data_IF_664903352231
#
_entry.id   IF_664903352231
#
_cell.length_a   1.000
_cell.length_b   1.000
_cell.length_c   1.000
_cell.angle_alpha   90.00
_cell.angle_beta   90.00
_cell.angle_gamma   90.00
#
_symmetry.space_group_name_H-M   'P 1'
#
loop_
_entity.id
_entity.type
_entity.pdbx_description
1 polymer ?
#
# COMPACT_ATOMS: atom_id res chain seq x y z
N UNK A 1 6.16 -20.16 9.60
CA UNK A 1 6.23 -18.78 8.96
C UNK A 1 6.93 -18.81 7.79
N UNK A 2 6.59 -18.60 6.63
CA UNK A 2 7.32 -18.11 5.46
C UNK A 2 7.91 -16.92 5.74
N UNK A 3 9.34 -16.82 5.75
CA UNK A 3 10.06 -15.28 5.57
C UNK A 3 9.70 -15.10 4.39
N UNK A 4 9.03 -13.03 4.31
CA UNK A 4 8.86 -13.14 2.99
C UNK A 4 10.29 -12.37 2.34
N UNK A 5 10.56 -13.20 0.91
CA UNK A 5 11.70 -12.78 0.58
C UNK A 5 11.94 -11.81 -0.21
N UNK A 6 12.80 -10.58 0.50
CA UNK A 6 13.41 -9.57 -0.52
C UNK A 6 13.41 -9.59 -1.89
N UNK A 7 12.79 -8.83 -2.68
CA UNK A 7 13.02 -8.96 -4.37
C UNK A 7 14.44 -8.68 -4.85
N UNK A 8 14.88 -9.79 -5.34
CA UNK A 8 16.34 -9.38 -5.57
C UNK A 8 16.32 -9.11 -7.49
N UNK A 9 16.63 -8.19 -8.05
CA UNK A 9 16.30 -8.02 -9.19
C UNK A 9 17.45 -9.27 -9.75
N UNK A 10 16.59 -9.72 -11.16
CA UNK A 10 18.22 -10.63 -12.10
C UNK A 10 18.77 -9.89 -12.63
N UNK A 11 19.94 -10.03 -12.69
CA UNK A 11 21.02 -9.61 -13.34
C UNK A 11 20.47 -9.38 -15.00
N UNK A 12 20.63 -8.60 -16.03
CA UNK A 12 20.43 -8.81 -17.65
C UNK A 12 19.10 -8.95 -18.14
N UNK A 13 18.08 -8.08 -17.00
CA UNK A 13 16.56 -8.29 -17.22
C UNK A 13 15.83 -7.50 -18.66
N UNK A 14 16.83 -6.69 -19.67
CA UNK A 14 16.14 -5.57 -20.28
C UNK A 14 15.20 -4.59 -19.48
N UNK A 15 15.25 -3.87 -18.18
CA UNK A 15 14.90 -3.06 -17.82
C UNK A 15 13.88 -2.69 -16.83
N UNK A 16 13.32 -4.05 -16.81
CA UNK A 16 11.82 -3.76 -15.83
C UNK A 16 11.39 -4.98 -14.85
N UNK A 17 12.71 -6.00 -15.01
CA UNK A 17 12.49 -7.40 -13.89
C UNK A 17 13.02 -6.79 -12.32
N UNK A 18 11.54 -7.30 -11.71
CA UNK A 18 11.55 -6.82 -10.15
C UNK A 18 11.40 -7.94 -9.48
N UNK A 19 11.99 -9.41 -10.19
CA UNK A 19 12.17 -10.87 -9.36
C UNK A 19 10.38 -11.25 -8.89
N UNK A 20 9.49 -10.40 -9.93
CA UNK A 20 7.91 -11.27 -9.43
C UNK A 20 8.22 -12.91 -10.28
N UNK A 21 7.20 -13.49 -9.98
CA UNK A 21 7.03 -15.11 -10.11
C UNK A 21 5.47 -14.76 -10.33
N UNK A 22 4.87 -14.50 -11.38
CA UNK A 22 3.71 -14.76 -11.09
C UNK A 22 2.59 -16.34 -10.53
N UNK A 23 3.53 -17.05 -10.48
CA UNK A 23 2.52 -18.53 -10.03
C UNK A 23 2.72 -18.67 -8.36
N UNK A 24 3.85 -18.20 -8.11
CA UNK A 24 4.09 -17.92 -6.61
C UNK A 24 4.32 -16.25 -6.24
N UNK A 25 2.99 -15.38 -5.69
CA UNK A 25 3.67 -14.34 -5.88
C UNK A 25 3.75 -13.95 -4.30
N UNK A 26 4.26 -13.09 -3.80
CA UNK A 26 4.76 -12.62 -2.56
C UNK A 26 3.52 -11.57 -2.16
N UNK A 27 2.67 -12.05 -1.01
CA UNK A 27 1.53 -11.31 -0.79
C UNK A 27 1.82 -11.25 1.06
N UNK A 28 2.55 -11.12 1.32
CA UNK A 28 3.07 -11.32 3.12
C UNK A 28 4.06 -10.17 3.14
N UNK A 29 4.19 -9.48 4.01
CA UNK A 29 4.56 -8.23 4.55
C UNK A 29 6.28 -9.02 4.85
N UNK A 30 7.02 -8.09 4.86
CA UNK A 30 8.43 -8.65 5.12
C UNK A 30 8.63 -8.11 6.91
N UNK A 31 7.68 -7.11 7.19
CA UNK A 31 7.98 -6.63 8.78
C UNK A 31 6.38 -6.58 8.93
N UNK A 32 5.83 -7.34 10.15
CA UNK A 32 4.86 -7.23 10.44
C UNK A 32 4.90 -6.53 11.67
N UNK A 33 3.88 -5.68 11.91
CA UNK A 33 4.01 -4.11 12.51
C UNK A 33 4.39 -4.54 14.04
N UNK A 34 3.55 -5.48 15.01
CA UNK A 34 3.63 -5.54 16.14
C UNK A 34 3.02 -7.28 16.99
N UNK A 35 3.80 -7.04 17.86
CA UNK A 35 2.68 -8.18 18.82
C UNK A 35 0.98 -7.44 19.26
N UNK A 36 1.13 -6.79 19.08
CA UNK A 36 -0.37 -5.86 19.11
C UNK A 36 -1.64 -7.20 18.70
N UNK A 37 -2.79 -7.02 19.56
CA UNK A 37 -3.70 -7.91 18.55
C UNK A 37 -4.35 -7.14 17.60
N UNK A 38 -4.15 -7.66 16.51
CA UNK A 38 -4.77 -6.68 15.61
C UNK A 38 -6.56 -7.29 15.47
N UNK A 39 -7.10 -6.34 14.91
CA UNK A 39 -8.64 -6.19 14.93
C UNK A 39 -8.72 -7.43 13.96
N UNK A 40 -9.83 -8.38 14.40
CA UNK A 40 -10.41 -9.06 13.77
C UNK A 40 -10.78 -8.43 12.10
N UNK A 41 -11.78 -7.22 12.32
CA UNK A 41 -11.92 -7.11 11.14
C UNK A 41 -11.25 -6.49 9.97
N UNK A 42 -9.85 -6.14 10.43
CA UNK A 42 -9.05 -5.25 9.52
C UNK A 42 -8.05 -6.99 9.25
N UNK A 43 -7.85 -7.96 9.84
CA UNK A 43 -7.38 -9.21 9.41
C UNK A 43 -8.61 -10.15 8.54
N UNK A 44 -9.43 -10.42 8.91
CA UNK A 44 -10.27 -10.36 7.64
C UNK A 44 -10.06 -10.07 6.17
N UNK A 45 -10.11 -8.09 6.18
CA UNK A 45 -10.29 -7.85 5.43
C UNK A 45 -8.40 -7.89 4.44
N UNK A 46 -7.47 -8.11 5.36
CA UNK A 46 -6.05 -8.62 4.68
C UNK A 46 -5.97 -9.36 4.33
N UNK A 47 -7.36 -10.34 4.37
CA UNK A 47 -7.41 -11.46 3.87
C UNK A 47 -8.06 -11.66 2.77
N UNK A 48 -9.32 -11.02 2.42
CA UNK A 48 -10.47 -10.52 1.65
C UNK A 48 -9.24 -10.19 0.60
N UNK A 49 -8.82 -9.48 0.79
CA UNK A 49 -8.13 -8.54 -0.33
C UNK A 49 -6.82 -9.36 -1.28
N UNK A 50 -6.35 -10.41 -0.25
CA UNK A 50 -5.35 -11.17 -1.18
C UNK A 50 -5.95 -11.54 -2.48
N UNK A 51 -7.43 -12.33 -2.43
CA UNK A 51 -8.33 -13.05 -3.76
C UNK A 51 -7.78 -12.40 -4.76
N UNK A 52 -8.16 -10.59 -4.74
CA UNK A 52 -7.78 -9.73 -5.72
C UNK A 52 -6.58 -10.43 -6.80
N UNK A 53 -5.49 -10.99 -6.19
CA UNK A 53 -4.62 -11.67 -7.14
C UNK A 53 -4.90 -12.43 -8.23
N UNK A 54 -5.35 -13.26 -7.59
CA UNK A 54 -6.28 -14.64 -8.52
C UNK A 54 -7.34 -14.33 -9.39
N UNK A 55 -7.93 -13.87 -8.30
CA UNK A 55 -9.29 -13.32 -9.03
C UNK A 55 -9.50 -11.35 -9.18
N UNK A 56 -9.20 -10.84 -10.27
CA UNK A 56 -8.99 -8.98 -10.54
C UNK A 56 -10.33 -8.63 -10.33
N UNK A 57 -11.61 -9.88 -10.50
CA UNK A 57 -13.17 -9.29 -10.71
C UNK A 57 -13.51 -8.62 -9.12
N UNK A 58 -12.67 -9.47 -7.84
CA UNK A 58 -13.09 -8.81 -6.57
C UNK A 58 -12.60 -7.38 -6.27
N UNK A 59 -11.82 -6.82 -7.01
CA UNK A 59 -11.55 -5.34 -6.85
C UNK A 59 -11.80 -4.71 -8.57
N UNK A 60 -13.13 -4.52 -9.31
CA UNK A 60 -12.93 -4.37 -10.32
C UNK A 60 -12.32 -2.53 -10.75
N UNK A 61 -12.49 -1.57 -9.86
CA UNK A 61 -11.74 -0.68 -10.18
C UNK A 61 -10.57 -0.57 -9.65
N UNK A 62 -9.71 -1.47 -8.99
CA UNK A 62 -8.49 -1.37 -9.22
C UNK A 62 -8.25 -2.37 -10.42
N UNK A 63 -8.75 -3.00 -10.89
CA UNK A 63 -7.96 -4.06 -12.13
C UNK A 63 -8.33 -2.81 -13.35
N UNK A 64 -8.99 -1.98 -12.99
CA UNK A 64 -9.10 -1.03 -14.22
C UNK A 64 -8.38 0.57 -14.03
N UNK A 65 -7.78 0.25 -12.92
CA UNK A 65 -7.03 1.63 -12.79
C UNK A 65 -5.77 2.40 -14.18
N UNK A 66 -5.38 1.71 -14.22
CA UNK A 66 -4.66 1.74 -15.47
C UNK A 66 -5.68 2.79 -16.91
N UNK A 67 -6.53 2.58 -16.73
CA UNK A 67 -7.39 2.99 -18.08
C UNK A 67 -7.47 1.88 -18.96
N UNK A 68 -6.56 0.71 -19.09
CA UNK A 68 -6.42 -0.59 -19.78
C UNK A 68 -8.17 -1.10 -19.80
N UNK A 69 -8.32 -1.66 -21.29
CA UNK A 69 -9.32 -2.72 -21.03
C UNK A 69 -8.86 -3.97 -20.24
N UNK A 70 -7.04 -4.36 -20.39
CA UNK A 70 -6.79 -4.90 -20.35
C UNK A 70 -6.75 -5.27 -18.55
N UNK A 71 -6.94 -6.77 -18.55
CA UNK A 71 -6.49 -7.35 -16.95
C UNK A 71 -4.87 -6.74 -16.04
N UNK A 72 -5.07 -6.01 -15.23
CA UNK A 72 -3.68 -5.68 -14.24
C UNK A 72 -2.52 -6.80 -14.11
N UNK A 73 -2.08 -6.38 -14.87
CA UNK A 73 -0.84 -7.54 -14.81
C UNK A 73 -0.14 -7.65 -13.57
N UNK A 74 -0.13 -9.18 -13.77
CA UNK A 74 0.20 -9.91 -11.70
C UNK A 74 1.52 -8.91 -10.88
N UNK A 75 2.57 -8.85 -11.78
CA UNK A 75 3.39 -7.70 -10.55
C UNK A 75 2.80 -6.49 -10.35
N UNK A 76 2.18 -6.28 -11.09
CA UNK A 76 1.29 -4.69 -9.67
C UNK A 76 -0.01 -5.29 -9.19
N UNK A 77 -0.77 -5.82 -9.64
CA UNK A 77 -1.48 -6.62 -8.85
C UNK A 77 -0.69 -7.14 -7.40
N UNK A 78 0.54 -7.49 -7.12
CA UNK A 78 1.59 -7.67 -6.21
C UNK A 78 1.60 -6.33 -5.33
N UNK A 79 1.98 -5.60 -6.25
CA UNK A 79 2.38 -4.61 -5.83
C UNK A 79 1.84 -3.86 -4.96
N UNK A 80 0.28 -3.68 -5.82
CA UNK A 80 -1.05 -3.42 -4.90
C UNK A 80 -1.31 -3.83 -4.08
N UNK A 81 -1.46 -5.26 -3.78
CA UNK A 81 -1.98 -5.72 -2.84
C UNK A 81 -1.01 -5.73 -1.25
N UNK A 82 0.71 -5.62 -1.43
CA UNK A 82 1.83 -5.57 -0.69
C UNK A 82 1.56 -4.03 -0.41
N UNK A 83 1.16 -2.98 -0.95
CA UNK A 83 1.34 -1.80 -0.33
C UNK A 83 -0.12 -1.41 0.16
N UNK A 84 -1.19 -1.82 -0.17
CA UNK A 84 -2.85 -2.09 0.81
C UNK A 84 -2.72 -2.67 1.86
N UNK A 85 -1.96 -3.47 1.86
CA UNK A 85 -1.75 -4.39 3.25
C UNK A 85 -0.94 -3.87 4.42
N UNK A 86 0.41 -2.99 3.69
CA UNK A 86 1.01 -2.33 4.47
C UNK A 86 0.14 -1.17 5.46
N UNK A 87 -0.41 -0.35 4.30
CA UNK A 87 -1.31 1.31 4.73
C UNK A 87 -2.56 0.31 5.82
N UNK A 88 -3.25 -1.18 5.53
CA UNK A 88 -4.01 -1.13 6.58
C UNK A 88 -3.39 -1.96 7.87
N UNK A 89 -2.19 -2.39 7.50
CA UNK A 89 -1.48 -2.59 8.94
C UNK A 89 -1.27 -1.71 9.37
N UNK A 90 -0.86 -0.36 8.96
CA UNK A 90 -0.40 1.14 10.10
C UNK A 90 -1.71 1.73 10.26
N UNK A 91 -3.01 1.58 9.78
CA UNK A 91 -4.02 2.11 9.81
C UNK A 91 -5.03 2.46 11.03
N UNK A 92 -5.18 3.70 11.85
CA UNK A 92 -5.99 3.69 12.70
C UNK A 92 -7.16 3.99 12.42
N UNK A 93 -8.10 2.62 13.15
CA UNK A 93 -9.46 1.89 12.44
C UNK A 93 -10.26 3.39 13.42
N UNK A 94 -10.06 4.23 13.70
CA UNK A 94 -11.30 5.04 14.04
C UNK A 94 -11.30 6.36 13.09
N UNK A 95 -9.61 6.90 12.74
CA UNK A 95 -9.76 7.73 11.75
C UNK A 95 -9.79 7.06 10.49
N UNK A 96 -9.70 6.02 10.28
CA UNK A 96 -8.87 5.74 8.90
C UNK A 96 -7.93 5.99 8.10
N UNK A 97 -6.87 6.46 9.13
CA UNK A 97 -5.35 7.69 8.54
C UNK A 97 -4.30 6.26 8.65
N UNK A 98 -3.53 6.17 7.34
CA UNK A 98 -2.36 5.42 7.78
C UNK A 98 -1.30 6.10 9.02
N UNK A 99 -1.23 6.10 9.79
CA UNK A 99 -0.35 6.58 11.27
C UNK A 99 -0.75 6.39 12.40
N UNK A 100 -0.40 6.88 12.87
CA UNK A 100 -0.34 7.05 14.60
C UNK A 100 -0.49 8.32 15.31
N UNK A 101 -2.07 7.97 15.91
CA UNK A 101 -2.76 9.21 16.70
C UNK A 101 -1.85 8.80 18.13
N UNK A 102 -1.35 10.52 18.11
CA UNK A 102 -0.67 11.22 19.52
C UNK A 102 -1.55 11.79 20.43
N UNK A 103 -0.88 12.28 21.33
CA UNK A 103 -1.15 13.50 22.29
C UNK A 103 -1.16 14.66 21.94
N UNK A 104 -0.13 14.66 20.73
CA UNK A 104 0.46 15.67 20.33
C UNK A 104 -0.39 15.99 18.76
N UNK A 105 -1.21 15.03 18.77
CA UNK A 105 -1.77 15.13 17.18
C UNK A 105 -1.69 14.18 16.68
N UNK A 106 -2.25 13.59 15.10
CA UNK A 106 -2.08 12.56 14.03
C UNK A 106 -0.97 12.66 13.41
N UNK A 107 0.60 11.32 13.34
CA UNK A 107 1.54 11.34 12.98
C UNK A 107 1.50 10.25 11.69
N UNK A 108 1.32 11.44 10.08
CA UNK A 108 1.13 10.31 9.41
C UNK A 108 2.68 9.63 8.92
N UNK A 109 2.60 8.20 8.41
CA UNK A 109 3.45 7.88 7.45
C UNK A 109 3.82 7.91 6.67
N UNK A 110 4.84 8.03 6.12
CA UNK A 110 4.95 8.67 4.80
C UNK A 110 5.73 7.05 4.01
N UNK A 111 5.60 6.98 2.32
CA UNK A 111 5.95 5.73 1.49
C UNK A 111 7.27 5.09 1.95
N UNK A 112 8.21 5.86 2.31
CA UNK A 112 9.50 5.24 2.63
C UNK A 112 9.38 4.57 4.06
N UNK A 113 8.52 5.13 4.58
CA UNK A 113 8.12 4.10 6.11
C UNK A 113 7.49 2.43 5.87
N UNK A 114 6.68 3.23 4.74
CA UNK A 114 5.45 1.84 4.53
C UNK A 114 6.42 0.91 3.16
N UNK A 115 7.08 1.29 2.28
CA UNK A 115 7.97 0.62 1.60
C UNK A 115 8.85 -0.34 2.56
N UNK A 116 9.51 -0.18 3.90
CA UNK A 116 10.07 -0.94 4.35
C UNK A 116 9.13 -2.22 5.00
N UNK A 117 8.06 -2.26 5.06
CA UNK A 117 6.80 -3.87 5.36
C UNK A 117 6.80 -4.33 3.95
N UNK A 118 6.70 -3.80 2.82
CA UNK A 118 6.54 -4.61 1.68
C UNK A 118 7.41 -5.42 1.22
N UNK A 119 8.88 -4.43 1.17
CA UNK A 119 9.79 -5.19 0.54
C UNK A 119 10.13 -4.32 -1.18
N UNK A 120 9.60 -3.67 -1.31
CA UNK A 120 9.16 -3.23 -2.86
C UNK A 120 10.23 -1.85 -2.71
N UNK A 121 10.69 -1.66 -3.96
CA UNK A 121 11.55 -0.53 -4.15
C UNK A 121 10.58 0.33 -4.05
N UNK A 122 11.05 1.60 -4.40
CA UNK A 122 10.27 2.63 -4.52
C UNK A 122 9.27 3.14 -5.58
N UNK A 123 9.86 2.77 -6.47
CA UNK A 123 9.09 2.59 -8.03
C UNK A 123 7.78 2.29 -8.07
N UNK A 124 7.84 0.84 -7.62
CA UNK A 124 6.91 -0.29 -7.82
C UNK A 124 5.71 0.53 -6.62
N UNK A 125 6.15 0.61 -5.90
CA UNK A 125 5.46 1.68 -4.40
C UNK A 125 4.76 2.69 -5.31
N UNK A 126 5.45 3.51 -6.01
CA UNK A 126 4.80 4.66 -6.16
C UNK A 126 3.39 4.67 -7.37
N UNK A 127 4.23 3.66 -8.25
CA UNK A 127 3.26 2.95 -9.03
C UNK A 127 1.54 2.33 -8.28
N UNK A 128 1.58 1.83 -7.84
CA UNK A 128 0.71 0.94 -6.70
C UNK A 128 0.01 1.90 -6.13
N UNK A 129 0.83 3.02 -5.60
CA UNK A 129 -0.02 4.08 -4.90
C UNK A 129 -0.90 4.83 -5.95
N UNK A 130 -0.27 5.17 -6.73
CA UNK A 130 -1.37 6.05 -8.06
C UNK A 130 -2.51 4.72 -8.17
N UNK A 131 -2.07 3.33 -8.84
CA UNK A 131 -3.41 2.97 -8.72
C UNK A 131 -4.30 3.14 -8.02
N UNK A 132 -3.80 2.66 -6.38
CA UNK A 132 -4.90 2.46 -5.08
C UNK A 132 -5.78 3.73 -5.28
N UNK A 133 -4.66 5.08 -5.15
CA UNK A 133 -5.55 6.04 -5.81
C UNK A 133 -6.93 6.26 -6.85
N UNK A 134 -6.21 5.99 -7.78
CA UNK A 134 -7.42 5.81 -9.06
C UNK A 134 -8.45 4.79 -9.07
N UNK A 135 -8.12 3.77 -8.06
CA UNK A 135 -9.19 2.97 -7.89
C UNK A 135 -10.26 3.14 -6.80
N UNK A 136 -10.20 4.24 -6.12
CA UNK A 136 -10.63 5.09 -4.62
C UNK A 136 -10.82 3.97 -4.16
N UNK A 137 -9.50 3.43 -3.83
CA UNK A 137 -9.92 2.62 -2.49
C UNK A 137 -8.83 3.21 -1.32
N UNK A 138 -7.98 4.37 -1.70
CA UNK A 138 -7.62 5.03 -0.84
C UNK A 138 -7.47 6.73 -0.81
N UNK A 139 -7.35 8.02 -0.41
CA UNK A 139 -6.64 9.41 -0.65
C UNK A 139 -5.50 9.27 0.30
N UNK A 140 -5.35 10.11 -0.60
CA UNK A 140 -3.83 11.04 -0.10
C UNK A 140 -4.19 12.05 -0.46
N UNK A 141 -3.75 13.54 0.85
CA UNK A 141 -3.95 14.83 0.64
C UNK A 141 -2.35 14.84 1.39
N UNK A 142 -2.04 15.83 0.68
CA UNK A 142 -0.89 16.59 1.10
C UNK A 142 -1.16 18.35 2.27
N UNK A 143 -1.56 17.86 3.88
CA UNK A 143 -1.33 19.20 4.35
C UNK A 143 -0.32 20.33 4.02
N UNK A 144 -0.11 21.78 4.25
CA UNK A 144 0.52 22.25 4.11
C UNK A 144 0.54 22.84 5.69
N UNK A 145 1.79 23.66 5.92
CA UNK A 145 1.93 24.72 7.13
C UNK A 145 2.33 25.94 6.78
N UNK A 146 1.92 26.94 7.05
CA UNK A 146 2.12 28.78 7.19
C UNK A 146 3.42 28.33 8.30
N UNK A 147 4.75 28.61 7.55
CA UNK A 147 5.99 29.42 8.87
C UNK A 147 5.47 30.81 8.78
N UNK A 148 6.69 31.07 9.83
CA UNK A 148 6.54 32.46 10.51
C UNK A 148 6.84 33.34 9.82
N UNK A 149 7.59 32.76 8.76
CA UNK A 149 8.30 33.83 7.74
C UNK A 149 7.56 34.22 6.30
N UNK A 150 6.37 33.65 6.42
CA UNK A 150 5.37 33.40 5.49
C UNK A 150 5.79 32.49 3.98
N UNK A 151 6.37 31.26 4.69
CA UNK A 151 6.87 30.64 3.61
C UNK A 151 5.71 29.15 4.26
N UNK A 152 5.62 28.54 3.08
CA UNK A 152 4.78 27.14 3.10
C UNK A 152 5.90 26.01 3.22
N UNK A 153 5.30 25.11 4.71
CA UNK A 153 5.96 23.64 4.32
C UNK A 153 4.97 22.32 4.06
N UNK A 154 5.70 21.99 3.10
CA UNK A 154 5.11 20.67 3.24
C UNK A 154 4.72 19.58 4.19
N UNK A 155 3.84 19.29 4.81
CA UNK A 155 4.15 18.36 5.68
C UNK A 155 3.77 16.69 4.93
N UNK A 156 4.14 15.96 5.58
CA UNK A 156 3.48 14.61 5.36
C UNK A 156 2.66 13.92 4.81
N UNK A 157 2.25 13.90 3.20
CA UNK A 157 0.73 13.25 3.08
C UNK A 157 0.05 12.37 3.70
N UNK A 158 -1.24 12.76 4.03
CA UNK A 158 -2.12 12.20 4.70
C UNK A 158 -3.01 10.99 4.29
N UNK A 159 -2.70 9.42 4.06
CA UNK A 159 -3.03 8.30 3.79
C UNK A 159 -4.59 8.09 4.38
N UNK A 160 -5.61 8.16 3.69
CA UNK A 160 -7.01 7.34 4.50
C UNK A 160 -8.14 6.57 3.64
N UNK A 161 -7.98 5.49 4.02
CA UNK A 161 -8.30 4.53 3.77
C UNK A 161 -9.87 4.13 3.44
N UNK A 162 -10.52 3.91 2.06
CA UNK A 162 -11.97 4.46 1.85
C UNK A 162 -12.70 3.59 2.84
N UNK A 163 -13.81 3.65 3.61
CA UNK A 163 -14.79 3.16 4.70
C UNK A 163 -15.45 1.94 3.73
N UNK A 164 -15.54 2.21 2.49
CA UNK A 164 -16.63 1.08 1.66
C UNK A 164 -15.73 -0.14 1.38
N UNK A 165 -14.68 -0.11 2.01
CA UNK A 165 -13.61 -1.11 1.51
C UNK A 165 -13.85 -2.27 2.89
N UNK A 166 -14.53 -1.59 4.17
CA UNK A 166 -15.15 -2.73 4.87
C UNK A 166 -15.83 -3.25 5.25
#
# INVERSE_FOLDING_TARGET
MSVARAYTPRENSGGNFCGHQPDTPRLELVKPTTDKIRPKMLAELQSRIRQYYRAPRYIPSLNAANGSKRQQRSERREACLLLLNAILECTDLASLRCGVPTSAGFISLTLDYLVQYTGLNMRRAERAMADLKRANLLTVSQPRQLQEDGSWRGLAAVKAVNALLF
#
